data_IF_229052666673
#
_entry.id   IF_229052666673
#
_cell.length_a   1.000
_cell.length_b   1.000
_cell.length_c   1.000
_cell.angle_alpha   90.00
_cell.angle_beta   90.00
_cell.angle_gamma   90.00
#
_symmetry.space_group_name_H-M   'P 1'
#
loop_
_entity.id
_entity.type
_entity.pdbx_description
1 polymer ?
#
# COMPACT_ATOMS: atom_id res chain seq x y z
N UNK A 1 -46.09 9.72 -6.97
CA UNK A 1 -44.71 10.15 -7.28
C UNK A 1 -43.83 9.49 -8.57
N UNK A 2 -43.25 10.78 -8.96
CA UNK A 2 -42.22 10.61 -10.44
C UNK A 2 -41.43 9.45 -9.50
N UNK A 3 -41.22 8.77 -10.99
CA UNK A 3 -39.70 7.92 -11.03
C UNK A 3 -38.19 8.54 -10.86
N UNK A 4 -38.58 9.64 -11.07
CA UNK A 4 -36.98 10.90 -10.56
C UNK A 4 -36.95 10.81 -9.23
N UNK A 5 -38.30 10.86 -8.12
CA UNK A 5 -38.07 10.69 -6.97
C UNK A 5 -37.44 9.88 -6.03
N UNK A 6 -37.80 8.54 -6.92
CA UNK A 6 -36.98 7.48 -6.75
C UNK A 6 -35.66 6.97 -6.88
N UNK A 7 -35.10 7.41 -8.31
CA UNK A 7 -33.79 7.27 -8.18
C UNK A 7 -32.46 8.52 -7.63
N UNK A 8 -33.72 9.30 -7.43
CA UNK A 8 -32.59 10.59 -6.32
C UNK A 8 -32.59 9.94 -4.70
N UNK A 9 -33.64 9.34 -4.19
CA UNK A 9 -33.58 8.26 -3.27
C UNK A 9 -32.89 7.20 -3.33
N UNK A 10 -32.44 6.29 -4.21
CA UNK A 10 -31.84 5.70 -4.89
C UNK A 10 -30.04 5.80 -4.49
N UNK A 11 -29.69 7.34 -5.29
CA UNK A 11 -28.79 7.57 -5.45
C UNK A 11 -28.15 8.30 -4.20
N UNK A 12 -28.81 9.08 -3.01
CA UNK A 12 -29.20 9.39 -2.03
C UNK A 12 -28.51 8.01 -1.10
N UNK A 13 -29.45 6.82 -1.12
CA UNK A 13 -28.44 5.49 -0.60
C UNK A 13 -27.58 4.99 -0.64
N UNK A 14 -27.19 4.78 -2.09
CA UNK A 14 -26.09 4.52 -2.83
C UNK A 14 -24.60 5.57 -2.44
N UNK A 15 -24.73 6.59 -2.61
CA UNK A 15 -23.61 7.77 -1.68
C UNK A 15 -23.53 7.68 -0.38
N UNK A 16 -24.59 7.18 0.65
CA UNK A 16 -24.56 7.46 1.80
C UNK A 16 -23.73 5.92 2.61
N UNK A 17 -24.15 5.21 2.12
CA UNK A 17 -23.87 3.01 2.32
C UNK A 17 -22.63 2.55 1.69
N UNK A 18 -22.97 2.84 0.41
CA UNK A 18 -22.01 2.12 -0.65
C UNK A 18 -21.01 2.80 -1.33
N UNK A 19 -21.35 4.15 -1.41
CA UNK A 19 -19.87 4.61 -1.86
C UNK A 19 -18.85 5.06 -0.62
N UNK A 20 -19.01 4.98 0.51
CA UNK A 20 -17.43 4.91 1.72
C UNK A 20 -17.17 3.15 1.77
N UNK A 21 -18.37 2.80 1.51
CA UNK A 21 -17.93 1.03 1.53
C UNK A 21 -16.96 0.55 0.46
N UNK A 22 -17.22 0.94 -0.61
CA UNK A 22 -16.03 0.86 -2.22
C UNK A 22 -15.09 1.40 -1.97
N UNK A 23 -15.01 2.69 -1.56
CA UNK A 23 -13.57 3.61 -1.19
C UNK A 23 -12.63 2.60 -0.64
N UNK A 24 -13.52 2.21 1.09
CA UNK A 24 -12.57 1.60 1.87
C UNK A 24 -12.00 0.11 1.26
N UNK A 25 -12.91 -0.31 0.62
CA UNK A 25 -12.49 -1.54 0.11
C UNK A 25 -11.08 -1.37 -1.17
N UNK A 26 -11.65 0.02 -1.74
CA UNK A 26 -10.25 0.19 -2.81
C UNK A 26 -9.08 0.69 -2.01
N UNK A 27 -8.97 1.02 -1.09
CA UNK A 27 -7.55 1.50 -0.15
C UNK A 27 -7.23 0.11 0.29
N UNK A 28 -8.30 -0.73 1.01
CA UNK A 28 -7.81 -2.34 1.41
C UNK A 28 -6.98 -2.96 -0.10
N UNK A 29 -7.33 -2.84 -0.88
CA UNK A 29 -7.40 -3.34 -1.96
C UNK A 29 -5.63 -2.76 -2.70
N UNK A 30 -6.02 -1.60 -2.79
CA UNK A 30 -4.23 -0.72 -2.86
C UNK A 30 -3.37 -1.08 -1.78
N UNK A 31 -3.39 -1.19 -0.49
CA UNK A 31 -2.50 -1.54 0.78
C UNK A 31 -2.32 -3.33 0.59
N UNK A 32 -3.14 -3.96 0.07
CA UNK A 32 -2.64 -5.07 -0.45
C UNK A 32 -1.48 -5.14 -1.19
N UNK A 33 -2.02 -4.90 -2.47
CA UNK A 33 -1.06 -4.74 -3.62
C UNK A 33 0.01 -4.29 -3.48
N UNK A 34 0.33 -2.83 -2.51
CA UNK A 34 1.88 -2.51 -2.49
C UNK A 34 2.46 -3.33 -1.47
N UNK A 35 1.59 -4.02 -0.44
CA UNK A 35 2.51 -5.41 0.25
C UNK A 35 3.01 -6.64 -0.42
N UNK A 36 1.98 -6.59 -1.31
CA UNK A 36 2.27 -8.01 -2.78
C UNK A 36 3.57 -7.69 -3.13
N UNK A 37 3.76 -6.36 -3.68
CA UNK A 37 4.43 -6.08 -4.54
C UNK A 37 5.92 -6.06 -3.37
N UNK A 38 5.89 -5.50 -2.14
CA UNK A 38 7.22 -5.08 -1.43
C UNK A 38 7.55 -6.56 -1.25
N UNK A 39 6.21 -7.56 -1.08
CA UNK A 39 6.85 -8.97 -0.84
C UNK A 39 7.95 -10.04 -1.55
N UNK A 40 7.11 -9.29 -3.33
CA UNK A 40 7.80 -10.12 -4.69
C UNK A 40 9.31 -9.28 -4.75
N UNK A 41 9.20 -8.08 -4.22
CA UNK A 41 10.90 -7.17 -4.65
C UNK A 41 11.51 -7.87 -3.73
N UNK A 42 11.68 -8.02 -2.31
CA UNK A 42 12.13 -8.55 -1.78
C UNK A 42 12.88 -9.94 -1.54
N UNK A 43 11.40 -10.76 -2.47
CA UNK A 43 12.48 -11.85 -2.63
C UNK A 43 12.86 -12.15 -3.69
N UNK A 44 12.88 -11.25 -5.12
CA UNK A 44 13.62 -11.72 -6.22
C UNK A 44 14.77 -10.83 -5.66
N UNK A 45 15.05 -10.00 -4.44
CA UNK A 45 16.63 -9.45 -4.58
C UNK A 45 17.36 -10.80 -3.31
N UNK A 46 16.31 -11.28 -2.33
CA UNK A 46 17.55 -12.23 -1.62
C UNK A 46 17.96 -13.37 -2.65
N UNK A 47 17.12 -13.50 -3.77
CA UNK A 47 17.51 -14.48 -4.80
C UNK A 47 18.81 -14.29 -5.91
N UNK A 48 18.64 -12.98 -5.65
CA UNK A 48 19.93 -12.19 -6.34
C UNK A 48 21.42 -12.61 -5.64
N UNK A 49 21.04 -12.54 -4.35
CA UNK A 49 21.83 -11.81 -3.74
C UNK A 49 22.92 -13.44 -3.21
N UNK A 50 21.53 -14.12 -3.43
CA UNK A 50 22.10 -15.71 -3.24
C UNK A 50 23.04 -16.44 -4.22
N UNK A 51 22.41 -15.95 -5.50
CA UNK A 51 23.02 -16.29 -6.95
C UNK A 51 24.46 -15.42 -6.87
N UNK A 52 24.26 -14.35 -6.71
CA UNK A 52 25.57 -13.97 -7.04
C UNK A 52 26.58 -14.18 -5.80
N UNK A 53 25.92 -14.56 -4.18
CA UNK A 53 27.17 -15.24 -3.22
C UNK A 53 27.53 -16.43 -3.63
N UNK A 54 26.61 -17.56 -4.33
CA UNK A 54 26.94 -18.51 -4.70
C UNK A 54 28.07 -18.76 -5.89
N UNK A 55 28.02 -17.40 -6.80
CA UNK A 55 29.15 -17.10 -8.35
C UNK A 55 30.30 -16.82 -7.00
N UNK A 56 30.42 -16.04 -6.36
CA UNK A 56 31.76 -15.58 -5.52
C UNK A 56 32.00 -16.33 -4.75
N UNK A 57 31.74 -17.54 -4.03
CA UNK A 57 32.17 -18.68 -4.16
C UNK A 57 32.77 -19.97 -4.56
N UNK A 58 31.94 -20.51 -5.76
CA UNK A 58 32.73 -20.77 -7.09
C UNK A 58 34.27 -20.42 -7.65
N UNK A 59 34.29 -18.87 -7.60
CA UNK A 59 35.13 -18.03 -8.08
C UNK A 59 36.56 -18.40 -7.02
N UNK A 60 36.44 -19.29 -5.87
CA UNK A 60 37.37 -18.98 -5.09
C UNK A 60 38.55 -20.21 -5.61
N UNK A 61 39.15 -20.03 -6.33
CA UNK A 61 40.60 -21.23 -6.33
C UNK A 61 41.66 -21.11 -5.60
N UNK A 62 42.20 -20.16 -4.74
CA UNK A 62 43.40 -19.95 -3.99
C UNK A 62 42.72 -19.04 -2.84
N UNK A 63 44.05 -19.23 -1.84
CA UNK A 63 44.22 -17.97 -0.93
C UNK A 63 43.46 -16.75 -1.26
N UNK A 64 44.02 -16.02 -2.40
CA UNK A 64 43.74 -14.59 -3.02
C UNK A 64 42.70 -14.73 -3.53
N UNK A 65 41.75 -15.65 -3.60
CA UNK A 65 40.24 -15.53 -4.24
C UNK A 65 39.50 -15.58 -2.79
N UNK A 66 39.70 -16.49 -2.01
CA UNK A 66 39.47 -16.51 -0.48
C UNK A 66 39.60 -15.12 0.57
N UNK A 67 40.92 -14.61 0.14
CA UNK A 67 40.67 -12.78 0.50
C UNK A 67 39.95 -12.02 -0.12
N UNK A 68 39.82 -11.91 -1.40
CA UNK A 68 38.61 -11.43 -2.37
C UNK A 68 37.20 -11.77 -1.75
N UNK A 69 36.74 -13.04 -1.22
CA UNK A 69 35.77 -12.99 -1.13
C UNK A 69 35.45 -12.57 -0.01
N UNK A 70 36.49 -12.38 1.44
CA UNK A 70 35.65 -12.37 2.83
C UNK A 70 36.34 -10.43 2.56
N UNK A 71 36.71 -10.05 1.52
CA UNK A 71 36.36 -8.25 1.29
C UNK A 71 35.18 -7.84 0.96
N UNK A 72 34.53 -8.93 -0.15
CA UNK A 72 33.20 -8.69 -0.84
C UNK A 72 32.38 -8.87 0.56
N UNK A 73 32.25 -9.67 1.50
CA UNK A 73 31.19 -9.90 2.33
C UNK A 73 30.92 -8.62 2.94
N UNK A 74 31.68 -7.82 2.94
CA UNK A 74 31.58 -6.72 3.83
C UNK A 74 30.82 -5.43 2.88
N UNK A 75 30.66 -5.06 1.71
CA UNK A 75 29.78 -5.09 0.53
C UNK A 75 28.52 -5.47 0.77
N UNK A 76 28.57 -7.03 0.72
CA UNK A 76 27.13 -7.83 0.91
C UNK A 76 26.50 -7.40 2.25
N UNK A 77 27.26 -6.93 3.28
CA UNK A 77 26.58 -6.92 4.36
C UNK A 77 25.93 -5.56 5.01
N UNK A 78 26.78 -4.55 4.12
CA UNK A 78 26.18 -3.02 3.59
C UNK A 78 25.35 -3.09 2.68
N UNK A 79 24.59 -3.76 1.83
CA UNK A 79 24.01 -3.82 0.65
C UNK A 79 22.72 -4.74 1.30
N UNK A 80 22.75 -5.76 2.24
CA UNK A 80 21.73 -6.20 2.92
C UNK A 80 21.34 -5.18 3.73
N UNK A 81 22.03 -3.96 4.45
CA UNK A 81 21.50 -3.38 5.79
C UNK A 81 20.69 -1.76 4.75
N UNK A 82 21.76 -1.67 3.69
CA UNK A 82 20.75 -0.52 3.22
C UNK A 82 19.50 -1.19 2.29
N UNK A 83 19.21 -2.25 2.30
CA UNK A 83 17.94 -2.82 1.75
C UNK A 83 16.64 -3.39 3.02
N UNK A 84 17.59 -3.34 3.68
CA UNK A 84 16.58 -3.90 5.41
C UNK A 84 16.04 -2.68 5.69
N UNK A 85 16.67 -1.50 5.46
CA UNK A 85 16.24 -0.22 5.92
C UNK A 85 15.33 0.68 4.87
N UNK A 86 15.46 0.43 4.04
CA UNK A 86 14.88 0.44 2.45
C UNK A 86 13.79 -0.35 2.61
N UNK A 87 13.44 -1.68 2.90
CA UNK A 87 12.38 -2.42 3.29
C UNK A 87 11.53 -1.63 4.07
N UNK A 88 12.15 -1.14 5.57
CA UNK A 88 11.40 -0.79 6.66
C UNK A 88 10.49 0.55 6.26
N UNK A 89 11.57 1.45 5.47
CA UNK A 89 10.70 2.62 5.35
C UNK A 89 9.86 2.54 4.43
N UNK A 90 9.76 1.46 3.26
CA UNK A 90 8.52 1.27 2.45
C UNK A 90 6.83 0.66 3.21
N UNK A 91 7.77 -0.20 3.90
CA UNK A 91 6.58 -0.10 5.25
C UNK A 91 5.42 0.83 6.08
N UNK A 92 6.86 1.51 6.56
CA UNK A 92 6.59 2.92 7.26
C UNK A 92 5.48 4.03 6.26
N UNK A 93 6.03 4.53 5.05
CA UNK A 93 5.50 4.87 4.18
C UNK A 93 3.70 4.36 3.90
N UNK A 94 3.77 2.87 3.68
CA UNK A 94 2.25 2.36 3.28
C UNK A 94 1.59 2.66 4.30
N UNK A 95 2.03 2.39 5.38
CA UNK A 95 1.26 2.21 6.65
C UNK A 95 0.29 3.85 6.72
N UNK A 96 1.11 4.88 6.58
CA UNK A 96 1.01 6.29 6.72
C UNK A 96 0.04 6.79 5.78
N UNK A 97 0.42 6.49 4.41
CA UNK A 97 -0.25 6.29 3.13
C UNK A 97 -2.03 5.86 3.48
N UNK A 98 -1.96 4.53 4.23
CA UNK A 98 -3.11 4.13 4.71
C UNK A 98 -4.25 4.18 5.61
N UNK A 99 -3.42 5.61 6.50
CA UNK A 99 -3.87 6.11 7.69
C UNK A 99 -4.72 7.43 7.05
N UNK A 100 -3.34 8.17 6.20
CA UNK A 100 -3.70 9.24 5.42
C UNK A 100 -5.13 9.24 4.47
N UNK A 101 -5.03 8.07 3.69
CA UNK A 101 -6.63 7.93 2.24
C UNK A 101 -7.76 7.31 3.88
N UNK A 102 -7.44 7.01 4.76
CA UNK A 102 -8.54 6.08 5.92
C UNK A 102 -8.85 7.65 6.51
N UNK A 103 -8.28 8.67 6.80
CA UNK A 103 -8.42 9.74 7.69
C UNK A 103 -9.55 10.49 6.46
N UNK A 104 -8.89 10.40 5.27
CA UNK A 104 -9.75 11.61 4.26
C UNK A 104 -11.18 11.09 3.98
N UNK A 105 -11.66 9.84 3.56
CA UNK A 105 -12.41 8.93 3.21
C UNK A 105 -13.30 9.07 4.70
N UNK A 106 -12.67 9.06 5.94
CA UNK A 106 -14.33 9.59 6.70
C UNK A 106 -14.65 11.06 6.66
N UNK A 107 -13.61 11.85 6.82
CA UNK A 107 -13.78 13.02 6.64
C UNK A 107 -14.91 13.05 5.19
N UNK A 108 -14.66 13.22 3.86
CA UNK A 108 -15.60 12.89 3.01
C UNK A 108 -16.82 12.50 3.17
N UNK A 109 -16.80 11.58 4.37
CA UNK A 109 -18.06 10.13 4.43
C UNK A 109 -19.07 11.26 5.08
N UNK A 110 -18.20 12.18 6.25
CA UNK A 110 -19.19 12.90 7.05
C UNK A 110 -19.74 13.96 6.40
N UNK A 111 -18.76 14.66 5.51
CA UNK A 111 -19.20 15.85 4.77
C UNK A 111 -20.70 15.54 4.10
N UNK A 112 -20.78 14.25 3.51
CA UNK A 112 -21.39 13.88 2.34
C UNK A 112 -23.08 13.67 3.36
N UNK A 113 -22.71 12.87 4.43
CA UNK A 113 -23.89 12.63 5.46
C UNK A 113 -24.38 13.67 5.55
N UNK A 114 -23.63 14.88 6.20
CA UNK A 114 -23.99 16.05 6.21
C UNK A 114 -25.42 17.17 5.19
N UNK A 115 -24.67 16.93 3.60
CA UNK A 115 -24.96 17.44 2.74
C UNK A 115 -26.10 16.82 2.75
N UNK A 116 -26.42 15.72 2.94
CA UNK A 116 -27.52 14.51 2.39
C UNK A 116 -28.55 14.96 3.72
N UNK A 117 -28.14 14.75 4.83
CA UNK A 117 -29.32 15.13 5.89
C UNK A 117 -29.77 17.22 5.47
N UNK A 118 -28.86 17.97 5.24
CA UNK A 118 -29.66 19.27 5.16
C UNK A 118 -30.22 19.75 3.61
N UNK A 119 -30.13 18.29 2.71
CA UNK A 119 -30.90 18.32 1.23
C UNK A 119 -32.33 17.78 1.77
N UNK A 120 -32.74 16.85 3.17
CA UNK A 120 -33.74 16.08 3.27
C UNK A 120 -34.50 17.16 4.40
N UNK A 121 -33.92 18.25 5.02
CA UNK A 121 -34.46 19.24 5.60
C UNK A 121 -35.16 20.32 4.77
N UNK A 122 -34.18 20.62 3.64
CA UNK A 122 -35.36 21.55 2.76
C UNK A 122 -35.98 20.66 1.81
N UNK A 123 -35.99 19.63 1.77
CA UNK A 123 -37.40 19.31 1.16
C UNK A 123 -38.50 18.95 2.25
N UNK A 124 -38.54 18.75 3.09
CA UNK A 124 -39.15 18.60 4.06
C UNK A 124 -39.89 20.12 4.70
N UNK A 125 -39.49 21.09 4.26
CA UNK A 125 -39.90 22.12 4.49
C UNK A 125 -40.45 22.77 3.27
N UNK A 126 -40.59 22.07 2.29
CA UNK A 126 -41.32 22.68 1.27
C UNK A 126 -42.70 22.27 0.74
#
# INVERSE_FOLDING_TARGET
MSTSSFDQAAQQFDSLFFGPARAYAALSLDYTEKLVAAQFDAVKAYSELSLTQARAVLDVKDADGLRSYVEGQQKVAKDLSERLKGDAEKVVAMNQEFLQEGQKLVEESVKSASKASATSAKAAAK
#
